data_IF_937254382297
#
_entry.id   IF_937254382297
#
_cell.length_a   1.000
_cell.length_b   1.000
_cell.length_c   1.000
_cell.angle_alpha   90.00
_cell.angle_beta   90.00
_cell.angle_gamma   90.00
#
_symmetry.space_group_name_H-M   'P 1'
#
loop_
_entity.id
_entity.type
_entity.pdbx_description
1 polymer ?
#
# COMPACT_ATOMS: atom_id res chain seq x y z
N UNK A 1 2.15 -5.69 -22.74
CA UNK A 1 2.13 -6.73 -22.73
C UNK A 1 0.85 -7.78 -22.86
N UNK A 2 0.24 -8.16 -23.48
CA UNK A 2 -1.28 -9.18 -23.74
C UNK A 2 -0.71 -10.03 -22.40
N UNK A 3 -2.01 -10.26 -21.38
CA UNK A 3 -1.81 -11.45 -20.95
C UNK A 3 -1.75 -13.14 -21.42
N UNK A 4 -0.95 -13.83 -20.31
CA UNK A 4 -0.84 -14.80 -20.74
C UNK A 4 -2.61 -15.97 -20.66
N UNK A 5 -2.41 -17.21 -21.25
CA UNK A 5 -4.00 -17.57 -21.06
C UNK A 5 -4.35 -18.05 -19.87
N UNK A 6 -3.40 -18.15 -19.10
CA UNK A 6 -3.92 -18.25 -17.93
C UNK A 6 -4.66 -17.33 -16.85
N UNK A 7 -3.82 -15.80 -17.16
CA UNK A 7 -4.15 -14.58 -16.40
C UNK A 7 -5.68 -13.92 -17.08
N UNK A 8 -6.06 -14.66 -18.50
CA UNK A 8 -6.95 -14.10 -19.30
C UNK A 8 -8.17 -14.78 -18.68
N UNK A 9 -7.83 -15.82 -18.10
CA UNK A 9 -8.78 -16.98 -18.06
C UNK A 9 -9.57 -16.78 -16.49
N UNK A 10 -8.32 -16.57 -15.46
CA UNK A 10 -8.53 -15.52 -14.11
C UNK A 10 -9.14 -13.98 -14.10
N UNK A 11 -8.92 -13.95 -14.71
CA UNK A 11 -9.63 -12.26 -15.43
C UNK A 11 -10.89 -12.50 -15.99
N UNK A 12 -11.23 -13.32 -16.47
CA UNK A 12 -12.15 -13.71 -17.46
C UNK A 12 -13.68 -13.95 -15.83
N UNK A 13 -13.14 -15.03 -15.08
CA UNK A 13 -13.72 -15.43 -13.97
C UNK A 13 -13.87 -14.27 -13.02
N UNK A 14 -13.46 -13.58 -13.00
CA UNK A 14 -13.52 -12.39 -11.50
C UNK A 14 -14.30 -11.51 -11.89
N UNK A 15 -14.17 -10.71 -13.47
CA UNK A 15 -15.05 -10.71 -14.26
C UNK A 15 -16.70 -11.18 -14.57
N UNK A 16 -16.99 -12.24 -14.23
CA UNK A 16 -17.99 -13.01 -14.37
C UNK A 16 -18.49 -12.87 -13.31
N UNK A 17 -17.59 -13.29 -11.68
CA UNK A 17 -18.67 -13.18 -10.77
C UNK A 17 -18.97 -11.44 -10.66
N UNK A 18 -18.11 -10.38 -10.53
CA UNK A 18 -18.49 -9.34 -10.75
C UNK A 18 -19.51 -8.83 -11.46
N UNK A 19 -20.03 -9.09 -12.81
CA UNK A 19 -21.14 -9.27 -13.54
C UNK A 19 -22.28 -9.69 -12.47
N UNK A 20 -22.44 -10.92 -11.73
CA UNK A 20 -23.42 -11.66 -11.05
C UNK A 20 -23.27 -10.39 -10.27
N UNK A 21 -23.00 -9.80 -9.85
CA UNK A 21 -23.03 -8.57 -8.97
C UNK A 21 -24.02 -7.48 -9.32
N UNK A 22 -23.92 -7.28 -10.51
CA UNK A 22 -24.15 -5.99 -11.74
C UNK A 22 -23.02 -5.05 -12.11
N UNK A 23 -22.06 -5.48 -11.74
CA UNK A 23 -20.66 -4.40 -12.24
C UNK A 23 -20.10 -5.22 -13.62
N UNK A 24 -20.73 -5.13 -14.55
CA UNK A 24 -20.22 -5.35 -15.82
C UNK A 24 -19.08 -4.19 -16.61
N UNK A 25 -17.62 -5.12 -16.32
CA UNK A 25 -16.92 -4.01 -16.97
C UNK A 25 -15.80 -4.79 -17.84
N UNK A 26 -14.87 -4.47 -18.97
CA UNK A 26 -14.15 -4.84 -20.27
C UNK A 26 -12.92 -5.19 -19.09
N UNK A 27 -12.38 -4.93 -17.80
CA UNK A 27 -11.42 -5.58 -17.15
C UNK A 27 -11.56 -5.07 -16.08
N UNK A 28 -10.56 -5.61 -14.90
CA UNK A 28 -10.45 -5.33 -13.39
C UNK A 28 -9.87 -3.67 -13.45
N UNK A 29 -8.83 -3.49 -14.50
CA UNK A 29 -8.34 -2.23 -14.47
C UNK A 29 -9.55 -0.76 -14.44
N UNK A 30 -10.15 -1.46 -15.19
CA UNK A 30 -11.50 -0.70 -15.83
C UNK A 30 -12.51 -0.29 -14.44
N UNK A 31 -13.06 -1.46 -14.07
CA UNK A 31 -13.86 -1.76 -12.79
C UNK A 31 -12.95 -0.45 -11.93
N UNK A 32 -11.36 -0.90 -11.11
CA UNK A 32 -10.79 -0.33 -10.08
C UNK A 32 -10.99 1.10 -10.36
N UNK A 33 -10.70 1.77 -11.85
CA UNK A 33 -10.94 2.96 -12.04
C UNK A 33 -11.96 3.55 -11.99
N UNK A 34 -13.43 2.96 -12.10
CA UNK A 34 -14.36 3.49 -12.52
C UNK A 34 -15.29 4.66 -11.46
N UNK A 35 -14.39 4.35 -10.30
CA UNK A 35 -15.13 4.89 -9.03
C UNK A 35 -16.50 4.96 -8.70
N UNK A 36 -16.97 3.37 -8.83
CA UNK A 36 -18.26 3.17 -8.65
C UNK A 36 -17.89 2.94 -6.78
N UNK A 37 -18.66 2.63 -6.63
CA UNK A 37 -19.01 1.97 -4.91
C UNK A 37 -19.62 0.88 -4.82
N UNK A 38 -18.67 -0.08 -4.37
CA UNK A 38 -18.69 -1.96 -4.40
C UNK A 38 -18.75 -2.50 -3.47
N UNK A 39 -19.24 -2.02 -2.63
CA UNK A 39 -19.41 -2.45 -1.43
C UNK A 39 -19.72 -3.99 -0.54
N UNK A 40 -20.71 -4.31 -1.62
CA UNK A 40 -21.30 -5.73 -2.11
C UNK A 40 -20.27 -6.51 -2.78
N UNK A 41 -19.41 -5.98 -3.47
CA UNK A 41 -18.60 -6.60 -4.00
C UNK A 41 -17.07 -7.44 -3.74
N UNK A 42 -17.07 -6.34 -2.00
CA UNK A 42 -15.87 -6.57 -1.41
C UNK A 42 -15.46 -7.79 -1.10
N UNK A 43 -16.58 -8.56 -0.44
CA UNK A 43 -16.41 -9.99 -0.64
C UNK A 43 -15.67 -11.04 -1.19
N UNK A 44 -16.45 -10.68 -2.65
CA UNK A 44 -16.12 -11.63 -3.76
C UNK A 44 -14.93 -10.78 -3.89
N UNK A 45 -14.15 -9.91 -3.97
CA UNK A 45 -12.68 -9.80 -4.35
C UNK A 45 -11.90 -10.16 -3.21
N UNK A 46 -12.30 -10.09 -2.10
CA UNK A 46 -11.08 -10.61 -1.32
C UNK A 46 -11.34 -12.37 -1.03
N UNK A 47 -12.12 -12.98 -1.83
CA UNK A 47 -12.28 -14.38 -1.90
C UNK A 47 -11.14 -14.31 -3.10
N UNK A 48 -11.23 -13.67 -3.89
CA UNK A 48 -10.40 -13.29 -5.26
C UNK A 48 -8.98 -13.16 -5.05
N UNK A 49 -8.50 -12.18 -4.06
CA UNK A 49 -7.50 -12.08 -3.64
C UNK A 49 -6.49 -13.03 -3.15
N UNK A 50 -7.11 -14.06 -1.89
CA UNK A 50 -7.17 -15.19 -1.64
C UNK A 50 -6.90 -16.49 -2.80
N UNK A 51 -7.39 -16.41 -3.85
CA UNK A 51 -7.56 -17.42 -5.04
C UNK A 51 -6.74 -17.22 -6.28
N UNK A 52 -6.51 -16.14 -6.37
CA UNK A 52 -5.72 -15.48 -7.66
C UNK A 52 -3.95 -16.06 -7.50
N UNK A 53 -3.81 -17.13 -8.68
CA UNK A 53 -2.61 -17.68 -8.46
C UNK A 53 -1.52 -17.03 -9.44
N UNK A 54 -1.73 -16.03 -10.39
CA UNK A 54 -0.55 -15.39 -11.29
C UNK A 54 -0.48 -14.19 -10.15
N UNK A 55 1.24 -13.49 -10.40
CA UNK A 55 1.23 -12.32 -9.61
C UNK A 55 0.33 -10.96 -10.33
N UNK A 56 0.03 -11.52 -11.67
CA UNK A 56 -0.94 -9.85 -12.60
C UNK A 56 -2.11 -10.13 -12.16
N UNK A 57 -2.88 -11.34 -11.60
CA UNK A 57 -3.95 -11.28 -10.90
C UNK A 57 -4.09 -10.88 -9.81
N UNK A 58 -2.93 -11.26 -8.92
CA UNK A 58 -3.01 -11.00 -7.27
C UNK A 58 -2.53 -9.09 -7.25
N UNK A 59 -1.46 -8.56 -8.39
CA UNK A 59 -1.79 -6.51 -7.90
C UNK A 59 -3.27 -6.37 -9.16
N UNK A 60 -3.92 -6.84 -9.77
CA UNK A 60 -5.02 -6.25 -10.70
C UNK A 60 -6.22 -6.27 -9.17
N UNK A 61 -6.65 -7.72 -8.61
CA UNK A 61 -7.56 -7.85 -7.53
C UNK A 61 -6.61 -6.93 -6.45
N UNK A 62 -5.59 -6.62 -6.00
CA UNK A 62 -5.38 -5.21 -5.24
C UNK A 62 -6.13 -4.21 -4.76
N UNK A 63 -5.59 -3.79 -6.54
CA UNK A 63 -5.88 -2.51 -6.86
C UNK A 63 -7.39 -2.18 -6.96
N UNK A 64 -8.13 -2.89 -7.07
CA UNK A 64 -9.38 -3.10 -6.62
C UNK A 64 -9.99 -2.68 -5.24
N UNK A 65 -9.35 -3.34 -4.51
CA UNK A 65 -9.70 -2.66 -3.17
C UNK A 65 -8.89 -1.44 -2.37
N UNK A 66 -8.46 -0.84 -3.29
CA UNK A 66 -8.10 0.94 -3.19
C UNK A 66 -9.67 1.52 -3.06
N UNK A 67 -11.10 1.28 -2.93
CA UNK A 67 -12.37 2.30 -3.17
C UNK A 67 -12.23 2.13 -1.57
N UNK A 68 -12.94 3.31 -1.26
CA UNK A 68 -13.30 3.88 -0.16
C UNK A 68 -14.06 3.51 0.32
N UNK A 69 -15.09 2.50 -0.13
CA UNK A 69 -16.30 1.96 0.03
C UNK A 69 -15.65 0.28 1.09
N UNK A 70 -13.96 0.10 1.16
CA UNK A 70 -13.60 -1.15 1.38
C UNK A 70 -12.71 -0.64 2.27
N UNK A 71 -12.52 0.52 2.53
CA UNK A 71 -11.59 1.49 3.39
C UNK A 71 -11.62 0.62 5.16
N UNK A 72 -10.67 -0.27 5.74
CA UNK A 72 -10.18 -0.66 7.20
C UNK A 72 -10.74 -2.16 7.16
N UNK A 73 -12.11 -2.39 6.11
CA UNK A 73 -12.80 -4.03 5.98
C UNK A 73 -11.79 -4.82 5.46
N UNK A 74 -11.02 -4.09 4.31
CA UNK A 74 -10.02 -5.37 3.66
C UNK A 74 -8.97 -5.61 4.20
N UNK A 75 -8.54 -4.77 5.22
CA UNK A 75 -7.34 -4.56 5.90
C UNK A 75 -6.50 -6.32 6.34
N UNK A 76 -7.39 -6.97 6.73
CA UNK A 76 -6.86 -8.06 7.27
C UNK A 76 -6.39 -9.27 6.18
N UNK A 77 -7.10 -9.15 5.38
CA UNK A 77 -7.10 -9.92 3.85
C UNK A 77 -5.61 -9.30 2.92
N UNK A 78 -5.22 -8.18 3.20
CA UNK A 78 -4.31 -7.29 2.30
C UNK A 78 -3.03 -7.66 3.40
N UNK A 79 -2.88 -7.30 4.80
CA UNK A 79 -1.95 -7.89 5.38
C UNK A 79 -1.76 -9.57 5.03
N UNK A 80 -2.41 -10.16 5.39
CA UNK A 80 -2.24 -11.47 5.20
C UNK A 80 -1.49 -11.75 3.14
N UNK A 81 -2.27 -11.08 2.55
CA UNK A 81 -1.57 -10.97 0.86
C UNK A 81 0.06 -10.70 1.22
N UNK A 82 0.21 -9.50 1.94
CA UNK A 82 1.50 -8.78 1.83
C UNK A 82 2.25 -9.51 2.64
N UNK A 83 1.69 -10.52 3.44
CA UNK A 83 2.91 -11.79 4.08
C UNK A 83 3.40 -12.87 3.38
N UNK A 84 1.81 -13.26 2.52
CA UNK A 84 2.37 -14.63 1.99
C UNK A 84 2.66 -14.42 0.51
N UNK A 85 2.51 -13.37 -0.13
CA UNK A 85 2.50 -13.14 -2.01
C UNK A 85 3.93 -12.66 -2.28
N UNK A 86 4.55 -13.92 -3.09
CA UNK A 86 5.81 -13.96 -3.44
C UNK A 86 5.90 -12.15 -4.06
N UNK A 87 6.99 -11.67 -3.81
CA UNK A 87 7.33 -10.83 -4.42
C UNK A 87 8.21 -10.06 -5.86
N UNK A 88 6.88 -11.00 -6.76
CA UNK A 88 6.98 -11.17 -8.10
C UNK A 88 6.20 -9.73 -8.74
N UNK A 89 7.37 -8.97 -10.18
CA UNK A 89 6.69 -8.15 -10.79
C UNK A 89 5.92 -7.45 -9.93
N UNK A 90 6.57 -6.82 -8.39
CA UNK A 90 5.65 -5.79 -7.70
C UNK A 90 4.70 -6.17 -7.01
N UNK A 91 4.28 -7.41 -6.78
CA UNK A 91 3.04 -7.97 -6.38
C UNK A 91 3.08 -7.31 -4.97
N UNK A 92 4.04 -7.61 -3.61
CA UNK A 92 3.68 -7.31 -2.79
C UNK A 92 4.06 -5.62 -2.45
N UNK A 93 4.35 -4.94 -3.64
CA UNK A 93 4.49 -3.50 -3.80
C UNK A 93 2.88 -2.97 -3.67
N UNK A 94 1.97 -3.50 -4.53
CA UNK A 94 0.77 -3.25 -5.23
C UNK A 94 -0.14 -3.51 -3.66
N UNK A 95 0.22 -5.18 -2.99
CA UNK A 95 -0.70 -4.96 -1.96
C UNK A 95 -0.49 -3.90 -0.70
N UNK A 96 0.86 -3.45 -0.87
CA UNK A 96 1.21 -1.95 0.08
C UNK A 96 0.37 -1.10 -0.28
N UNK A 97 0.44 -0.51 -1.67
CA UNK A 97 -0.36 0.23 -1.46
C UNK A 97 -2.05 0.21 -1.37
N UNK A 98 -2.54 -0.54 -1.35
CA UNK A 98 -3.66 -0.86 -1.31
C UNK A 98 -3.83 -0.98 0.04
N UNK A 99 -2.84 -1.45 1.44
CA UNK A 99 -3.11 -0.93 2.59
C UNK A 99 -3.00 0.24 2.91
N UNK A 100 -1.98 0.75 2.20
CA UNK A 100 -2.33 2.26 2.62
C UNK A 100 -3.14 3.00 2.19
N UNK A 101 -3.71 2.88 1.23
CA UNK A 101 -5.41 3.40 0.97
C UNK A 101 -6.42 3.03 1.85
N UNK A 102 -6.69 1.60 2.60
CA UNK A 102 -7.47 1.23 3.13
C UNK A 102 -7.42 1.12 4.53
N UNK A 103 -5.86 1.81 4.73
CA UNK A 103 -5.34 2.16 6.29
C UNK A 103 -6.37 2.64 7.61
N UNK A 104 -6.39 2.50 8.78
CA UNK A 104 -7.10 2.70 9.51
C UNK A 104 -6.24 2.19 11.22
N UNK A 105 -6.24 2.87 12.01
CA UNK A 105 -5.30 2.69 13.14
C UNK A 105 -5.52 1.75 14.29
N UNK A 106 -6.55 0.88 14.19
CA UNK A 106 -6.75 -0.61 14.76
C UNK A 106 -5.54 -0.95 14.14
N UNK A 107 -5.29 -1.13 12.90
CA UNK A 107 -4.29 -2.02 12.14
C UNK A 107 -2.83 -1.21 12.56
N UNK A 108 -2.58 -0.57 13.16
CA UNK A 108 -1.02 -0.23 13.68
C UNK A 108 -0.14 -1.29 14.31
N UNK A 109 -0.48 -1.73 14.77
CA UNK A 109 1.15 -2.78 15.59
C UNK A 109 1.20 -3.71 14.59
N UNK A 110 0.54 -4.59 13.26
CA UNK A 110 0.31 -4.95 12.11
C UNK A 110 0.98 -4.50 11.05
N UNK A 111 0.76 -3.50 10.75
CA UNK A 111 1.07 -1.98 9.64
C UNK A 111 2.29 -1.87 9.98
N UNK A 112 3.17 -1.89 11.51
CA UNK A 112 4.22 -1.26 11.61
C UNK A 112 5.07 -2.40 11.77
N UNK A 113 4.76 -3.72 12.20
CA UNK A 113 5.58 -5.02 11.80
C UNK A 113 5.61 -5.55 10.65
N UNK A 114 5.03 -5.01 9.53
CA UNK A 114 5.21 -4.88 7.87
C UNK A 114 6.53 -3.81 7.62
N UNK A 115 6.15 -2.53 8.29
CA UNK A 115 7.22 -1.60 7.77
C UNK A 115 8.45 -2.19 8.43
N UNK A 116 8.60 -2.73 9.64
CA UNK A 116 9.99 -2.88 10.28
C UNK A 116 10.84 -4.34 9.73
N UNK A 117 10.52 -5.14 9.17
CA UNK A 117 10.44 -6.18 8.42
C UNK A 117 11.60 -6.30 7.52
N UNK A 118 12.64 -6.28 7.58
CA UNK A 118 13.84 -5.86 6.11
C UNK A 118 13.28 -7.01 5.19
N UNK A 119 13.00 -8.30 5.48
CA UNK A 119 12.66 -9.30 4.68
C UNK A 119 11.98 -8.92 3.28
N UNK A 120 11.25 -7.80 3.52
CA UNK A 120 10.26 -7.37 2.33
C UNK A 120 10.94 -6.03 1.63
N UNK A 121 11.73 -5.82 1.89
CA UNK A 121 12.57 -5.37 1.21
C UNK A 121 11.97 -3.45 0.78
N UNK A 122 12.09 -2.92 -0.73
CA UNK A 122 10.98 -2.31 -0.81
C UNK A 122 9.70 -2.26 -1.33
N UNK A 123 8.97 -3.27 -1.24
CA UNK A 123 7.30 -3.13 -1.04
C UNK A 123 7.04 -2.78 -0.04
N UNK A 124 7.47 -2.28 1.45
CA UNK A 124 7.46 -1.85 2.68
C UNK A 124 7.35 -0.25 2.29
N UNK A 125 7.30 0.70 1.34
CA UNK A 125 7.48 1.36 0.95
C UNK A 125 6.43 2.23 0.81
N UNK A 126 4.83 1.65 0.74
CA UNK A 126 3.85 2.09 0.66
C UNK A 126 2.95 1.83 1.89
N UNK A 127 3.68 1.08 2.61
CA UNK A 127 3.28 0.74 4.81
C UNK A 127 3.74 1.54 4.94
N UNK A 128 4.98 2.19 4.88
CA UNK A 128 5.75 3.37 5.92
C UNK A 128 4.27 4.50 5.44
N UNK A 129 4.05 4.89 4.14
CA UNK A 129 3.03 5.99 3.74
C UNK A 129 1.61 5.72 4.47
N UNK A 130 1.38 4.60 4.94
CA UNK A 130 0.35 3.96 5.50
C UNK A 130 -0.03 4.12 7.09
N UNK A 131 1.48 3.96 7.65
CA UNK A 131 2.02 4.71 9.20
C UNK A 131 2.07 6.52 9.13
N UNK A 132 2.00 6.91 7.73
CA UNK A 132 2.04 8.60 8.23
C UNK A 132 1.07 9.23 7.92
N UNK A 133 -0.05 8.20 7.60
CA UNK A 133 -1.78 8.68 7.87
C UNK A 133 -2.04 8.06 9.73
N UNK A 134 -1.37 7.82 10.40
CA UNK A 134 -1.76 7.00 11.19
C UNK A 134 -1.81 8.32 12.28
N UNK A 135 -2.95 8.67 13.29
CA UNK A 135 -2.98 9.71 14.49
C UNK A 135 -2.16 9.13 15.53
N UNK A 136 -1.50 7.60 15.53
CA UNK A 136 -0.90 7.00 16.62
C UNK A 136 0.28 7.98 17.29
N UNK A 137 0.66 8.44 18.15
CA UNK A 137 2.21 9.22 18.34
C UNK A 137 3.22 8.20 18.22
N UNK A 138 3.08 7.07 18.28
CA UNK A 138 3.72 5.56 17.93
C UNK A 138 4.40 5.61 17.03
N UNK A 139 3.66 5.53 15.81
CA UNK A 139 4.38 6.08 14.29
C UNK A 139 5.00 7.16 13.91
N UNK A 140 5.56 7.83 14.83
CA UNK A 140 6.56 8.82 14.60
C UNK A 140 7.86 7.79 15.15
N UNK A 141 7.92 7.44 16.25
CA UNK A 141 8.42 6.30 16.44
C UNK A 141 9.22 5.15 15.30
N UNK A 142 8.16 4.57 14.77
CA UNK A 142 8.11 3.94 14.18
C UNK A 142 9.16 4.26 12.63
N UNK A 143 8.25 5.81 12.23
CA UNK A 143 9.03 6.14 10.80
C UNK A 143 10.26 6.57 11.03
N UNK A 144 10.86 7.27 12.42
CA UNK A 144 12.28 7.61 12.72
C UNK A 144 13.02 6.49 12.76
N UNK A 145 12.71 5.15 13.12
CA UNK A 145 13.81 3.92 12.98
C UNK A 145 13.76 3.45 11.44
N UNK A 146 12.29 4.03 10.38
CA UNK A 146 12.74 3.62 9.11
C UNK A 146 13.61 5.06 8.23
N UNK A 147 14.05 5.58 8.96
CA UNK A 147 15.13 6.73 8.80
C UNK A 147 16.80 6.44 7.82
N UNK A 148 17.07 5.40 8.40
CA UNK A 148 18.38 4.39 7.47
C UNK A 148 18.21 3.22 6.94
N UNK A 149 16.91 3.07 6.95
CA UNK A 149 16.93 1.85 5.81
C UNK A 149 16.74 2.54 4.70
N UNK A 150 17.90 2.32 3.77
CA UNK A 150 17.89 2.80 2.43
C UNK A 150 16.30 2.39 1.07
N UNK A 151 16.04 1.22 1.42
CA UNK A 151 15.39 0.72 0.66
C UNK A 151 13.23 2.07 0.95
N UNK A 152 13.37 2.06 1.92
CA UNK A 152 12.51 2.75 2.84
C UNK A 152 11.94 4.09 3.41
N UNK A 153 13.62 4.64 3.15
CA UNK A 153 13.97 5.99 4.11
C UNK A 153 12.86 6.98 3.61
N UNK A 154 12.87 7.22 2.20
CA UNK A 154 12.37 8.13 1.24
C UNK A 154 10.87 8.46 2.10
N UNK A 155 10.37 7.19 1.81
CA UNK A 155 8.89 7.11 2.40
C UNK A 155 8.57 7.67 3.29
N UNK A 156 9.78 6.92 4.63
CA UNK A 156 9.93 7.63 6.05
C UNK A 156 10.05 8.65 6.54
N UNK A 157 10.73 10.12 5.13
CA UNK A 157 11.16 11.15 5.43
C UNK A 157 9.65 12.12 4.62
N UNK A 158 9.23 11.41 4.07
CA UNK A 158 7.66 12.06 2.88
C UNK A 158 6.56 11.87 4.46
N UNK A 159 6.58 10.59 4.60
CA UNK A 159 5.37 10.36 5.89
C UNK A 159 5.67 11.32 7.26
N UNK A 160 7.14 11.24 7.59
CA UNK A 160 7.41 12.16 8.58
C UNK A 160 7.15 14.32 8.16
N UNK A 161 7.26 14.27 7.03
CA UNK A 161 6.69 15.58 6.72
C UNK A 161 5.46 15.89 6.57
N UNK A 162 4.82 15.45 6.77
CA UNK A 162 2.98 15.33 6.65
C UNK A 162 2.98 15.35 8.03
N UNK A 163 3.69 14.97 9.08
CA UNK A 163 3.23 14.58 10.89
C UNK A 163 4.59 15.64 11.52
N UNK A 164 5.02 16.66 11.38
CA UNK A 164 5.64 17.29 11.85
C UNK A 164 6.18 16.78 13.09
N UNK A 165 7.32 16.13 13.73
CA UNK A 165 7.79 16.01 15.11
C UNK A 165 9.23 16.30 14.89
N UNK A 166 9.69 17.09 16.19
CA UNK A 166 10.82 18.11 16.51
C UNK A 166 11.78 16.99 16.71
N UNK A 167 11.72 15.70 16.67
CA UNK A 167 12.45 14.54 16.99
C UNK A 167 12.97 14.13 15.66
N UNK A 168 12.10 14.41 14.32
CA UNK A 168 12.60 14.01 13.11
C UNK A 168 13.61 15.37 12.52
N UNK A 169 14.04 16.43 13.17
CA UNK A 169 14.90 17.48 12.75
C UNK A 169 16.09 16.60 12.25
N UNK A 170 17.16 15.99 13.20
CA UNK A 170 18.39 15.37 12.83
C UNK A 170 17.99 14.57 11.27
N UNK A 171 17.13 13.65 11.71
CA UNK A 171 17.00 12.93 10.22
C UNK A 171 16.50 13.68 9.13
N UNK A 172 15.85 14.76 9.29
CA UNK A 172 15.74 15.51 8.23
C UNK A 172 17.05 16.61 7.74
N UNK A 173 17.54 16.77 8.38
CA UNK A 173 18.51 17.45 8.30
C UNK A 173 19.89 16.58 7.22
N UNK A 174 19.82 15.39 8.09
CA UNK A 174 20.85 14.35 7.23
C UNK A 174 20.29 13.96 5.52
N UNK A 175 19.04 13.83 5.64
CA UNK A 175 17.91 13.44 4.01
C UNK A 175 18.23 15.04 3.06
N UNK A 176 18.92 16.05 3.64
CA UNK A 176 19.00 17.40 2.90
C UNK A 176 19.89 16.90 1.81
N UNK A 177 20.79 15.57 1.74
CA UNK A 177 22.03 15.37 0.68
C UNK A 177 21.30 13.73 0.35
N UNK A 178 20.40 13.51 0.43
CA UNK A 178 20.01 12.28 0.08
C UNK A 178 20.43 12.10 -1.69
N UNK A 179 20.36 10.99 -2.18
CA UNK A 179 20.79 11.17 -3.91
C UNK A 179 19.08 11.21 -4.13
N UNK A 180 18.11 10.88 -3.87
CA UNK A 180 16.68 11.23 -4.27
C UNK A 180 16.16 12.29 -4.45
N UNK A 181 16.13 13.16 -5.49
CA UNK A 181 15.58 14.69 -5.42
C UNK A 181 14.08 14.85 -4.60
N UNK A 182 13.43 13.74 -4.64
CA UNK A 182 12.25 14.03 -4.01
C UNK A 182 11.97 14.12 -2.27
N UNK A 183 12.91 12.93 -1.92
CA UNK A 183 13.59 13.01 -0.87
C UNK A 183 13.98 14.18 0.14
N UNK A 184 14.91 14.54 -0.40
CA UNK A 184 15.71 16.24 -0.10
C UNK A 184 14.39 17.23 0.19
N UNK A 185 13.37 17.14 -0.85
CA UNK A 185 12.43 18.49 -1.15
C UNK A 185 11.58 18.08 0.05
N UNK A 186 11.11 16.65 0.89
CA UNK A 186 10.45 16.07 1.53
C UNK A 186 11.07 16.66 2.96
N UNK A 187 12.38 16.45 3.38
CA UNK A 187 13.29 16.96 4.74
C UNK A 187 13.29 18.50 4.75
N UNK A 188 13.45 19.32 3.66
CA UNK A 188 13.48 20.69 3.77
C UNK A 188 11.99 21.15 4.35
N UNK A 189 11.23 20.67 3.69
CA UNK A 189 9.54 20.59 4.19
C UNK A 189 9.54 20.53 5.53
N UNK A 190 9.81 18.87 5.59
CA UNK A 190 9.89 18.86 7.08
C UNK A 190 10.23 19.36 8.24
N UNK A 191 11.53 20.25 8.16
CA UNK A 191 12.05 21.25 8.92
C UNK A 191 11.63 22.42 9.11
N UNK A 192 11.08 22.77 8.02
CA UNK A 192 10.36 23.72 7.73
C UNK A 192 8.96 24.36 8.76
N UNK A 193 8.60 23.14 8.31
CA UNK A 193 7.62 22.88 9.73
C UNK A 193 8.10 22.92 11.00
N UNK A 194 9.06 22.29 11.52
CA UNK A 194 9.37 22.11 13.00
C UNK A 194 9.53 23.35 13.48
N UNK A 195 10.29 24.43 12.28
CA UNK A 195 10.66 25.89 12.84
C UNK A 195 12.28 26.07 12.68
#
# INVERSE_FOLDING_TARGET
MPFTAEEAAEQSAILADLRALGYDFPSLSAFAQSGVRYKDAVPTLLEWLRKARTPMMQRAVARTLTNPSAKGAVMPALIDAFRNFTDEAGTRWAVGNSIETAYVDRYFADVAALALDPRYGRARQMVALALGKSKRPEAVDVLLQLMDDHDISGHAVFALSKRSNPRAREAFEEKLTDDRPWARKKAALGLRKIG
#
